data_IF_401313331373
#
_entry.id   IF_401313331373
#
_cell.length_a   1.000
_cell.length_b   1.000
_cell.length_c   1.000
_cell.angle_alpha   90.00
_cell.angle_beta   90.00
_cell.angle_gamma   90.00
#
_symmetry.space_group_name_H-M   'P 1'
#
loop_
_entity.id
_entity.type
_entity.pdbx_description
1 polymer ?
2 non-polymer ?
3 non-polymer ?
4 non-polymer ?
5 non-polymer ?
6 non-polymer ?
7 water ?
#
# COMPACT_ATOMS: atom_id res chain seq x y z
N UNK A 1 -2.02 11.28 -4.65
CA UNK A 1 -2.18 10.42 -3.45
C UNK A 1 -3.49 10.80 -2.73
N UNK A 2 -4.44 9.86 -2.71
CA UNK A 2 -5.74 10.15 -2.14
C UNK A 2 -5.67 10.24 -0.62
N UNK A 3 -6.55 11.06 -0.05
CA UNK A 3 -6.57 11.32 1.37
C UNK A 3 -6.74 10.08 2.22
N UNK A 4 -7.42 9.07 1.68
CA UNK A 4 -7.65 7.83 2.44
C UNK A 4 -6.31 7.23 2.88
N UNK A 5 -5.31 7.32 2.00
CA UNK A 5 -3.99 6.79 2.32
C UNK A 5 -3.41 7.55 3.50
N UNK A 6 -3.54 8.87 3.48
CA UNK A 6 -3.09 9.71 4.58
C UNK A 6 -3.88 9.42 5.84
N UNK A 7 -5.18 9.15 5.69
CA UNK A 7 -6.03 8.87 6.85
C UNK A 7 -5.57 7.61 7.57
N UNK A 8 -5.24 6.57 6.80
CA UNK A 8 -4.78 5.32 7.41
C UNK A 8 -3.39 5.54 8.01
N UNK A 9 -2.57 6.35 7.36
CA UNK A 9 -1.25 6.68 7.90
C UNK A 9 -1.42 7.40 9.24
N UNK A 10 -2.40 8.30 9.32
CA UNK A 10 -2.68 8.99 10.57
C UNK A 10 -3.02 7.99 11.66
N UNK A 11 -3.90 7.05 11.36
CA UNK A 11 -4.28 6.02 12.31
C UNK A 11 -3.05 5.30 12.85
N UNK A 12 -2.10 5.02 11.97
CA UNK A 12 -0.90 4.29 12.34
C UNK A 12 0.02 5.15 13.21
N UNK A 13 0.31 6.36 12.75
CA UNK A 13 1.21 7.27 13.46
C UNK A 13 0.63 7.66 14.82
N UNK A 14 -0.61 8.11 14.83
CA UNK A 14 -1.28 8.52 16.06
C UNK A 14 -1.31 7.38 17.08
N UNK A 15 -1.62 6.17 16.60
CA UNK A 15 -1.71 5.00 17.47
C UNK A 15 -0.34 4.63 18.04
N UNK A 16 0.72 4.94 17.29
CA UNK A 16 2.08 4.52 17.65
C UNK A 16 2.89 5.63 18.30
N UNK A 17 2.53 6.88 18.04
CA UNK A 17 3.35 8.01 18.46
C UNK A 17 2.56 9.15 19.09
N UNK A 18 1.24 9.12 18.93
CA UNK A 18 0.37 10.14 19.51
C UNK A 18 0.04 11.24 18.53
N UNK A 19 -1.02 11.98 18.82
CA UNK A 19 -1.52 13.01 17.91
C UNK A 19 -0.52 14.17 17.75
N UNK A 20 0.19 14.54 18.81
CA UNK A 20 1.15 15.64 18.75
C UNK A 20 2.24 15.37 17.71
N UNK A 21 2.70 14.13 17.67
CA UNK A 21 3.67 13.70 16.67
C UNK A 21 3.10 13.82 15.25
N UNK A 22 1.86 13.36 15.07
CA UNK A 22 1.21 13.48 13.78
C UNK A 22 1.08 14.94 13.36
N UNK A 23 0.65 15.79 14.28
CA UNK A 23 0.49 17.21 13.96
C UNK A 23 1.85 17.86 13.70
N UNK A 24 2.88 17.43 14.41
CA UNK A 24 4.23 17.94 14.15
C UNK A 24 4.64 17.59 12.73
N UNK A 25 4.41 16.34 12.34
CA UNK A 25 4.72 15.89 11.00
C UNK A 25 3.99 16.69 9.93
N UNK A 26 2.74 17.06 10.20
CA UNK A 26 1.99 17.86 9.26
C UNK A 26 2.51 19.30 9.19
N UNK A 27 2.90 19.84 10.33
CA UNK A 27 3.50 21.18 10.37
C UNK A 27 4.76 21.22 9.52
N UNK A 28 5.58 20.17 9.65
CA UNK A 28 6.86 20.11 8.95
C UNK A 28 6.72 19.87 7.46
N UNK A 29 5.76 19.04 7.07
CA UNK A 29 5.76 18.45 5.73
C UNK A 29 4.54 18.77 4.87
N UNK A 30 3.51 19.38 5.45
CA UNK A 30 2.31 19.73 4.69
C UNK A 30 2.00 21.22 4.78
N UNK A 31 1.32 21.78 3.75
CA UNK A 31 0.89 23.19 3.77
C UNK A 31 0.10 23.55 5.02
N UNK A 32 -0.02 24.84 5.32
CA UNK A 32 -0.65 25.29 6.55
C UNK A 32 -2.11 24.89 6.58
N UNK A 33 -2.54 24.43 7.74
CA UNK A 33 -3.93 23.97 7.98
C UNK A 33 -4.34 22.80 7.08
N UNK A 34 -3.39 21.92 6.79
CA UNK A 34 -3.69 20.73 5.99
C UNK A 34 -4.65 19.80 6.72
N UNK A 35 -5.71 19.41 6.01
CA UNK A 35 -6.61 18.36 6.47
C UNK A 35 -6.82 17.40 5.32
N UNK A 36 -6.60 16.11 5.57
CA UNK A 36 -6.69 15.12 4.51
C UNK A 36 -8.11 14.58 4.35
N UNK A 37 -8.76 15.03 3.29
CA UNK A 37 -10.09 14.58 2.91
C UNK A 37 -9.96 13.30 2.07
N UNK A 38 -10.63 12.24 2.50
CA UNK A 38 -10.48 10.91 1.91
C UNK A 38 -10.49 10.90 0.38
N UNK A 39 -11.44 11.63 -0.20
CA UNK A 39 -11.69 11.57 -1.64
C UNK A 39 -10.77 12.46 -2.46
N UNK A 40 -10.08 13.39 -1.79
CA UNK A 40 -9.27 14.37 -2.49
C UNK A 40 -7.84 13.88 -2.74
N UNK A 41 -7.24 14.36 -3.82
CA UNK A 41 -5.87 14.03 -4.17
C UNK A 41 -4.90 15.04 -3.55
N UNK A 42 -3.80 14.51 -3.02
CA UNK A 42 -2.75 15.34 -2.44
C UNK A 42 -1.39 14.95 -3.01
N UNK A 43 -0.43 15.86 -2.91
CA UNK A 43 0.92 15.61 -3.40
C UNK A 43 1.51 14.39 -2.69
N UNK A 44 1.97 13.42 -3.47
CA UNK A 44 2.55 12.21 -2.89
C UNK A 44 3.80 12.56 -2.08
N UNK A 45 4.41 13.69 -2.40
CA UNK A 45 5.59 14.14 -1.66
C UNK A 45 5.27 14.36 -0.19
N UNK A 46 4.04 14.73 0.12
CA UNK A 46 3.65 14.92 1.51
C UNK A 46 3.72 13.59 2.25
N UNK A 47 3.19 12.54 1.62
CA UNK A 47 3.23 11.21 2.22
C UNK A 47 4.67 10.76 2.42
N UNK A 48 5.47 10.85 1.36
CA UNK A 48 6.86 10.40 1.41
C UNK A 48 7.67 11.20 2.44
N UNK A 49 7.44 12.51 2.50
CA UNK A 49 8.16 13.34 3.46
C UNK A 49 7.86 12.92 4.89
N UNK A 50 6.58 12.65 5.16
CA UNK A 50 6.16 12.20 6.48
C UNK A 50 6.83 10.88 6.82
N UNK A 51 6.74 9.91 5.91
CA UNK A 51 7.28 8.58 6.17
C UNK A 51 8.81 8.62 6.24
N UNK A 52 9.43 9.51 5.45
CA UNK A 52 10.88 9.69 5.50
C UNK A 52 11.32 10.18 6.87
N UNK A 53 10.55 11.09 7.43
CA UNK A 53 10.83 11.65 8.75
C UNK A 53 10.76 10.54 9.81
N UNK A 54 9.66 9.78 9.79
CA UNK A 54 9.47 8.67 10.71
C UNK A 54 10.64 7.69 10.63
N UNK A 55 11.00 7.32 9.41
CA UNK A 55 12.07 6.35 9.21
C UNK A 55 13.39 6.86 9.77
N UNK A 56 13.72 8.12 9.51
CA UNK A 56 14.99 8.68 9.98
C UNK A 56 14.99 8.79 11.51
N UNK A 57 13.82 9.06 12.09
CA UNK A 57 13.70 9.15 13.54
C UNK A 57 14.01 7.80 14.18
N UNK A 58 13.54 6.73 13.53
CA UNK A 58 13.75 5.37 14.02
C UNK A 58 15.06 4.80 13.49
N UNK A 59 15.76 5.56 12.66
CA UNK A 59 17.04 5.13 12.09
C UNK A 59 16.89 3.85 11.28
N UNK A 60 15.75 3.69 10.62
CA UNK A 60 15.45 2.53 9.79
C UNK A 60 15.50 2.86 8.30
N UNK A 61 15.66 1.83 7.46
CA UNK A 61 15.47 2.05 6.03
C UNK A 61 14.05 2.54 5.80
N UNK A 62 13.86 3.48 4.87
CA UNK A 62 12.54 4.00 4.59
C UNK A 62 11.63 2.88 4.07
N UNK A 63 12.21 1.96 3.31
CA UNK A 63 11.42 0.92 2.66
C UNK A 63 10.82 -0.07 3.67
N UNK A 64 11.48 -0.24 4.80
CA UNK A 64 10.95 -1.11 5.85
C UNK A 64 9.75 -0.46 6.53
N UNK A 65 9.80 0.85 6.69
CA UNK A 65 8.66 1.58 7.24
C UNK A 65 7.50 1.52 6.26
N UNK A 66 7.81 1.67 4.97
CA UNK A 66 6.80 1.65 3.92
C UNK A 66 6.12 0.28 3.86
N UNK A 67 6.90 -0.77 4.06
CA UNK A 67 6.36 -2.12 4.03
C UNK A 67 5.45 -2.35 5.24
N UNK A 68 5.86 -1.83 6.39
CA UNK A 68 5.06 -1.93 7.60
C UNK A 68 3.72 -1.21 7.42
N UNK A 69 3.79 -0.01 6.85
CA UNK A 69 2.60 0.76 6.54
C UNK A 69 1.69 0.00 5.58
N UNK A 70 2.29 -0.62 4.56
CA UNK A 70 1.54 -1.39 3.59
C UNK A 70 0.71 -2.50 4.23
N UNK A 71 1.30 -3.20 5.19
CA UNK A 71 0.59 -4.27 5.87
C UNK A 71 -0.54 -3.70 6.72
N UNK A 72 -0.28 -2.60 7.40
CA UNK A 72 -1.28 -1.90 8.18
C UNK A 72 -2.40 -1.41 7.26
N UNK A 73 -2.01 -0.98 6.06
CA UNK A 73 -2.92 -0.32 5.13
C UNK A 73 -4.01 -1.25 4.59
N UNK A 74 -3.75 -2.55 4.52
CA UNK A 74 -4.75 -3.44 3.94
C UNK A 74 -6.04 -3.41 4.75
N UNK A 75 -5.92 -3.53 6.07
CA UNK A 75 -7.10 -3.49 6.92
C UNK A 75 -7.77 -2.12 6.87
N UNK A 76 -6.96 -1.08 6.73
CA UNK A 76 -7.47 0.27 6.62
C UNK A 76 -8.34 0.44 5.39
N UNK A 77 -7.91 -0.17 4.29
CA UNK A 77 -8.66 -0.13 3.04
C UNK A 77 -9.86 -1.07 3.11
N UNK A 78 -9.64 -2.27 3.66
CA UNK A 78 -10.69 -3.27 3.77
C UNK A 78 -11.84 -2.75 4.63
N UNK A 79 -11.50 -2.03 5.69
CA UNK A 79 -12.52 -1.48 6.62
C UNK A 79 -13.38 -0.42 5.95
N UNK A 80 -12.75 0.42 5.13
CA UNK A 80 -13.44 1.53 4.49
C UNK A 80 -14.14 1.11 3.21
N UNK A 81 -13.71 0.00 2.62
CA UNK A 81 -14.30 -0.51 1.38
C UNK A 81 -14.60 -2.00 1.49
N UNK A 82 -15.43 -2.37 2.46
CA UNK A 82 -15.71 -3.78 2.74
C UNK A 82 -16.37 -4.47 1.55
N UNK A 83 -17.22 -3.75 0.82
CA UNK A 83 -17.90 -4.31 -0.34
C UNK A 83 -16.92 -4.82 -1.39
N UNK A 84 -15.81 -4.11 -1.55
CA UNK A 84 -14.81 -4.49 -2.54
C UNK A 84 -14.09 -5.77 -2.13
N UNK A 85 -13.61 -5.81 -0.89
CA UNK A 85 -12.86 -6.96 -0.41
C UNK A 85 -13.75 -8.19 -0.30
N UNK A 86 -15.01 -7.99 0.07
CA UNK A 86 -15.96 -9.09 0.21
C UNK A 86 -16.19 -9.86 -1.09
N UNK A 87 -15.76 -9.26 -2.20
CA UNK A 87 -15.91 -9.91 -3.51
C UNK A 87 -15.04 -11.15 -3.66
N UNK A 88 -14.07 -11.31 -2.76
CA UNK A 88 -13.06 -12.37 -2.89
C UNK A 88 -13.17 -13.42 -1.79
N UNK A 89 -13.16 -14.69 -2.20
CA UNK A 89 -13.32 -15.81 -1.28
C UNK A 89 -12.00 -16.26 -0.67
N UNK A 90 -10.89 -15.91 -1.31
CA UNK A 90 -9.58 -16.34 -0.85
C UNK A 90 -8.47 -15.41 -1.32
N UNK A 91 -7.27 -15.64 -0.79
CA UNK A 91 -6.11 -14.80 -1.06
C UNK A 91 -5.78 -14.73 -2.55
N UNK A 92 -5.73 -15.89 -3.21
CA UNK A 92 -5.35 -15.94 -4.62
C UNK A 92 -6.32 -15.14 -5.48
N UNK A 93 -7.61 -15.25 -5.18
CA UNK A 93 -8.64 -14.55 -5.92
C UNK A 93 -8.44 -13.04 -5.82
N UNK A 94 -8.13 -12.56 -4.62
CA UNK A 94 -7.92 -11.14 -4.39
C UNK A 94 -6.74 -10.62 -5.20
N UNK A 95 -5.60 -11.29 -5.09
CA UNK A 95 -4.38 -10.85 -5.76
C UNK A 95 -4.56 -10.85 -7.28
N UNK A 96 -5.14 -11.92 -7.80
CA UNK A 96 -5.39 -12.02 -9.24
C UNK A 96 -6.47 -11.03 -9.68
N UNK A 97 -7.19 -10.47 -8.71
CA UNK A 97 -8.25 -9.51 -8.99
C UNK A 97 -7.86 -8.06 -8.80
N UNK A 98 -6.60 -7.81 -8.44
CA UNK A 98 -6.14 -6.44 -8.26
C UNK A 98 -6.25 -5.67 -9.58
N UNK A 99 -5.82 -6.30 -10.67
CA UNK A 99 -5.77 -5.65 -11.97
C UNK A 99 -7.17 -5.36 -12.51
N UNK A 100 -8.05 -6.34 -12.42
CA UNK A 100 -9.40 -6.22 -12.97
C UNK A 100 -10.35 -5.56 -11.98
N UNK A 101 -10.56 -6.25 -10.86
CA UNK A 101 -11.62 -5.90 -9.92
C UNK A 101 -11.28 -4.67 -9.07
N UNK A 102 -10.15 -4.69 -8.36
CA UNK A 102 -9.79 -3.58 -7.49
C UNK A 102 -9.66 -2.29 -8.28
N UNK A 103 -8.92 -2.34 -9.39
CA UNK A 103 -8.69 -1.16 -10.23
C UNK A 103 -10.03 -0.54 -10.64
N UNK A 104 -10.97 -1.38 -11.06
CA UNK A 104 -12.29 -0.92 -11.47
C UNK A 104 -13.03 -0.25 -10.34
N UNK A 105 -13.13 -0.94 -9.21
CA UNK A 105 -13.93 -0.44 -8.10
C UNK A 105 -13.36 0.85 -7.52
N UNK A 106 -12.03 0.99 -7.54
CA UNK A 106 -11.41 2.21 -7.07
C UNK A 106 -11.73 3.37 -8.01
N UNK A 107 -11.72 3.10 -9.31
CA UNK A 107 -12.02 4.15 -10.29
C UNK A 107 -13.49 4.53 -10.30
N UNK A 108 -14.33 3.61 -9.81
CA UNK A 108 -15.75 3.91 -9.64
C UNK A 108 -15.99 4.77 -8.41
N UNK A 109 -15.17 4.56 -7.37
CA UNK A 109 -15.38 5.22 -6.09
C UNK A 109 -14.59 6.52 -5.92
N UNK A 110 -13.55 6.71 -6.74
CA UNK A 110 -12.66 7.85 -6.60
C UNK A 110 -12.53 8.61 -7.92
N UNK A 111 -12.36 9.93 -7.81
CA UNK A 111 -12.10 10.76 -8.98
C UNK A 111 -10.63 10.75 -9.32
N UNK A 112 -10.30 10.23 -10.50
CA UNK A 112 -8.95 10.24 -11.04
C UNK A 112 -7.90 9.75 -10.03
N UNK A 113 -8.05 8.49 -9.57
CA UNK A 113 -7.07 7.93 -8.64
C UNK A 113 -5.74 7.66 -9.34
N UNK A 114 -4.66 7.56 -8.59
CA UNK A 114 -3.35 7.21 -9.13
C UNK A 114 -2.95 5.83 -8.63
N UNK A 115 -3.29 4.82 -9.42
CA UNK A 115 -3.07 3.44 -9.04
C UNK A 115 -1.81 2.90 -9.71
N UNK A 116 -1.15 1.93 -9.05
CA UNK A 116 0.01 1.31 -9.68
C UNK A 116 -0.40 0.39 -10.82
N UNK A 117 0.53 0.09 -11.71
CA UNK A 117 0.32 -0.95 -12.70
C UNK A 117 0.65 -2.29 -12.06
N UNK A 118 -0.38 -3.11 -11.89
CA UNK A 118 -0.21 -4.41 -11.27
C UNK A 118 -0.85 -5.48 -12.15
N UNK A 119 -0.08 -6.52 -12.45
CA UNK A 119 -0.54 -7.63 -13.27
C UNK A 119 -0.11 -8.94 -12.64
N UNK A 120 -1.04 -9.88 -12.53
CA UNK A 120 -0.80 -11.14 -11.87
C UNK A 120 -0.95 -12.32 -12.80
N UNK A 121 -0.04 -13.28 -12.68
CA UNK A 121 -0.14 -14.57 -13.35
C UNK A 121 -0.13 -15.67 -12.31
N UNK A 122 -1.14 -16.55 -12.38
CA UNK A 122 -1.14 -17.75 -11.56
C UNK A 122 -0.37 -18.84 -12.30
N UNK A 123 0.72 -19.28 -11.71
CA UNK A 123 1.60 -20.25 -12.36
C UNK A 123 1.14 -21.67 -12.04
N UNK A 124 1.50 -22.65 -12.89
CA UNK A 124 1.05 -24.03 -12.68
C UNK A 124 1.50 -24.65 -11.36
N UNK A 125 2.53 -24.09 -10.74
CA UNK A 125 2.97 -24.56 -9.43
C UNK A 125 2.24 -23.82 -8.32
N UNK A 126 1.19 -23.08 -8.70
CA UNK A 126 0.35 -22.32 -7.77
C UNK A 126 1.08 -21.18 -7.07
N UNK A 127 2.24 -20.80 -7.58
CA UNK A 127 2.85 -19.53 -7.19
C UNK A 127 2.20 -18.43 -8.02
N UNK A 128 2.17 -17.22 -7.49
CA UNK A 128 1.64 -16.07 -8.20
C UNK A 128 2.78 -15.13 -8.57
N UNK A 129 2.88 -14.81 -9.86
CA UNK A 129 3.86 -13.84 -10.34
C UNK A 129 3.19 -12.48 -10.51
N UNK A 130 3.55 -11.54 -9.65
CA UNK A 130 2.92 -10.23 -9.63
C UNK A 130 3.88 -9.16 -10.11
N UNK A 131 3.59 -8.59 -11.27
CA UNK A 131 4.38 -7.49 -11.81
C UNK A 131 3.88 -6.18 -11.24
N UNK A 132 4.81 -5.35 -10.78
CA UNK A 132 4.48 -4.03 -10.23
C UNK A 132 5.27 -2.95 -10.97
N UNK A 133 4.57 -1.88 -11.35
CA UNK A 133 5.21 -0.71 -11.93
C UNK A 133 4.47 0.54 -11.50
N UNK A 134 5.21 1.58 -11.11
CA UNK A 134 4.58 2.84 -10.69
C UNK A 134 5.61 3.97 -10.55
N UNK A 135 5.24 5.19 -10.95
CA UNK A 135 6.11 6.36 -10.70
C UNK A 135 6.36 6.58 -9.21
N UNK A 136 5.45 6.11 -8.37
CA UNK A 136 5.56 6.28 -6.93
C UNK A 136 6.63 5.37 -6.33
N UNK A 137 6.98 4.31 -7.05
CA UNK A 137 8.02 3.40 -6.57
C UNK A 137 7.68 2.82 -5.20
N UNK A 138 6.44 2.38 -5.02
CA UNK A 138 5.97 1.89 -3.73
C UNK A 138 5.81 0.36 -3.69
N UNK A 139 6.76 -0.33 -4.30
CA UNK A 139 6.69 -1.80 -4.35
C UNK A 139 6.74 -2.41 -2.97
N UNK A 140 7.38 -1.74 -2.01
CA UNK A 140 7.46 -2.27 -0.66
C UNK A 140 6.12 -2.10 0.04
N UNK A 141 5.35 -1.09 -0.35
CA UNK A 141 4.00 -0.93 0.14
C UNK A 141 3.12 -2.04 -0.43
N UNK A 142 3.36 -2.39 -1.69
CA UNK A 142 2.65 -3.49 -2.34
C UNK A 142 2.94 -4.80 -1.62
N UNK A 143 4.21 -5.01 -1.29
CA UNK A 143 4.63 -6.22 -0.60
C UNK A 143 3.92 -6.28 0.75
N UNK A 144 3.90 -5.16 1.46
CA UNK A 144 3.23 -5.06 2.74
C UNK A 144 1.74 -5.37 2.63
N UNK A 145 1.09 -4.77 1.63
CA UNK A 145 -0.34 -4.99 1.40
C UNK A 145 -0.66 -6.45 1.11
N UNK A 146 0.23 -7.13 0.41
CA UNK A 146 0.04 -8.54 0.12
C UNK A 146 0.08 -9.37 1.39
N UNK A 147 1.01 -9.04 2.28
CA UNK A 147 1.09 -9.72 3.57
C UNK A 147 -0.15 -9.41 4.40
N UNK A 148 -0.63 -8.18 4.30
CA UNK A 148 -1.84 -7.77 4.99
C UNK A 148 -3.03 -8.57 4.49
N UNK A 149 -3.12 -8.72 3.18
CA UNK A 149 -4.20 -9.49 2.56
C UNK A 149 -4.10 -10.97 2.96
N UNK A 150 -2.88 -11.45 3.07
CA UNK A 150 -2.65 -12.83 3.49
C UNK A 150 -3.17 -13.06 4.91
N UNK A 151 -2.82 -12.15 5.82
CA UNK A 151 -3.32 -12.20 7.19
C UNK A 151 -4.83 -12.24 7.25
N UNK A 152 -5.45 -11.35 6.46
CA UNK A 152 -6.91 -11.27 6.38
C UNK A 152 -7.55 -12.62 6.07
N UNK A 153 -6.94 -13.35 5.13
CA UNK A 153 -7.48 -14.64 4.70
C UNK A 153 -6.88 -15.83 5.46
N UNK A 154 -6.12 -15.53 6.51
CA UNK A 154 -5.50 -16.57 7.34
C UNK A 154 -4.57 -17.46 6.50
N UNK A 155 -3.97 -16.86 5.48
CA UNK A 155 -3.10 -17.57 4.56
C UNK A 155 -1.64 -17.20 4.82
N UNK A 156 -0.78 -18.20 4.98
CA UNK A 156 0.65 -17.94 5.12
C UNK A 156 1.28 -17.83 3.73
N UNK A 157 2.14 -16.83 3.55
CA UNK A 157 2.81 -16.64 2.27
C UNK A 157 4.29 -16.30 2.43
N UNK A 158 5.03 -16.47 1.34
CA UNK A 158 6.40 -16.03 1.22
C UNK A 158 6.49 -15.22 -0.07
N UNK A 159 7.28 -14.16 -0.06
CA UNK A 159 7.44 -13.31 -1.25
C UNK A 159 8.89 -13.17 -1.66
N UNK A 160 9.16 -13.48 -2.92
CA UNK A 160 10.46 -13.22 -3.53
C UNK A 160 10.32 -11.97 -4.41
N UNK A 161 11.22 -11.03 -4.21
CA UNK A 161 11.15 -9.73 -4.85
C UNK A 161 12.51 -9.48 -5.50
N UNK A 162 12.82 -10.28 -6.52
CA UNK A 162 14.18 -10.39 -7.05
C UNK A 162 14.44 -9.49 -8.26
N UNK A 163 13.38 -8.90 -8.81
CA UNK A 163 13.51 -7.80 -9.75
C UNK A 163 12.86 -6.59 -9.08
N UNK A 164 13.56 -5.45 -9.09
CA UNK A 164 13.07 -4.29 -8.37
C UNK A 164 13.49 -2.97 -9.02
N UNK A 165 12.54 -2.03 -9.04
CA UNK A 165 12.78 -0.70 -9.59
C UNK A 165 13.85 0.06 -8.83
N UNK A 166 14.00 -0.25 -7.54
CA UNK A 166 14.95 0.47 -6.70
C UNK A 166 16.39 0.16 -7.06
N UNK A 167 16.60 -0.83 -7.93
CA UNK A 167 17.96 -1.16 -8.38
C UNK A 167 18.15 -0.79 -9.84
N UNK A 168 17.12 -0.21 -10.46
CA UNK A 168 17.23 0.33 -11.81
C UNK A 168 16.27 -0.28 -12.81
N UNK A 169 15.64 -1.39 -12.44
CA UNK A 169 14.67 -2.05 -13.34
C UNK A 169 13.47 -1.15 -13.59
N UNK A 170 12.73 -1.41 -14.66
CA UNK A 170 11.56 -0.59 -14.97
C UNK A 170 10.29 -1.19 -14.36
N UNK A 171 10.47 -2.22 -13.55
CA UNK A 171 9.35 -2.89 -12.89
C UNK A 171 9.88 -3.75 -11.75
N UNK A 172 8.96 -4.17 -10.88
CA UNK A 172 9.27 -5.17 -9.86
C UNK A 172 8.53 -6.45 -10.17
N UNK A 173 9.11 -7.56 -9.75
CA UNK A 173 8.49 -8.87 -9.87
C UNK A 173 8.42 -9.50 -8.49
N UNK A 174 7.20 -9.65 -7.99
CA UNK A 174 6.96 -10.26 -6.69
C UNK A 174 6.37 -11.64 -6.89
N UNK A 175 7.16 -12.67 -6.57
CA UNK A 175 6.70 -14.05 -6.64
C UNK A 175 6.15 -14.44 -5.29
N UNK A 176 4.85 -14.77 -5.28
CA UNK A 176 4.17 -15.14 -4.05
C UNK A 176 3.95 -16.65 -4.00
N UNK A 177 4.47 -17.27 -2.96
CA UNK A 177 4.26 -18.70 -2.71
C UNK A 177 3.35 -18.88 -1.50
N UNK A 178 2.22 -19.54 -1.72
CA UNK A 178 1.33 -19.89 -0.62
C UNK A 178 1.85 -21.13 0.08
N UNK A 179 1.85 -21.10 1.41
CA UNK A 179 2.35 -22.22 2.20
C UNK A 179 1.33 -22.61 3.26
N UNK A 180 1.67 -23.63 4.04
CA UNK A 180 0.75 -24.17 5.05
C UNK A 180 1.07 -23.66 6.44
#
# INVERSE_FOLDING_TARGET
MKGIIFNVLEDMVVAQCGMSVWNELLEKHAPKDRVYVSAKSYAESELFSIVQDVAQRLNMPIQDVVKAFGQFLFNGLASRHTDVVDKFDDFTSLVMGIHDVIHLEVNKLYHEPSLPHINGQLLPNNQIALRYSSPRRLCFCAEGLLFGAAQHFQQKIQISHDTCMHTGADHCMLIIELQNDENLYFQ
#
